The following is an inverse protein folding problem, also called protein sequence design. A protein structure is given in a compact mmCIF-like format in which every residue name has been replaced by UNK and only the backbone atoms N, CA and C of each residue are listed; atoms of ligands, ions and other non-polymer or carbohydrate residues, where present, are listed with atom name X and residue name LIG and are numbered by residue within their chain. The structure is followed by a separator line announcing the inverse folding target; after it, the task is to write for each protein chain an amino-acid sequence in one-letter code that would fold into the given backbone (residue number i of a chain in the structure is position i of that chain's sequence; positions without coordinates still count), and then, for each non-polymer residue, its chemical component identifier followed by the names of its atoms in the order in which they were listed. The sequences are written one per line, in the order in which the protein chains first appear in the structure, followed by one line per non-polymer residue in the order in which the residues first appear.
data_IF_302104575224
#
_entry.id   IF_302104575224
#
_cell.length_a   1.000
_cell.length_b   1.000
_cell.length_c   1.000
_cell.angle_alpha   90.00
_cell.angle_beta   90.00
_cell.angle_gamma   90.00
#
_symmetry.space_group_name_H-M   'P 1'
#
loop_
_entity.id
_entity.type
_entity.pdbx_description
1 polymer ?
#
# COMPACT_ATOMS: atom_id res chain seq x y z
N UNK A 1 2.44 12.69 -4.72
CA UNK A 1 1.80 10.85 -4.56
C UNK A 1 3.10 9.97 -4.55
N UNK A 2 3.68 9.71 -5.45
CA UNK A 2 4.38 8.76 -5.48
C UNK A 2 5.71 8.63 -4.74
N UNK A 3 6.11 9.88 -4.50
CA UNK A 3 7.09 10.22 -3.93
C UNK A 3 6.97 9.77 -1.62
N UNK A 4 5.87 10.20 -2.06
CA UNK A 4 5.29 10.57 -0.11
C UNK A 4 4.84 8.60 -0.34
N UNK A 5 4.20 7.89 -1.23
CA UNK A 5 4.22 6.44 -1.46
C UNK A 5 5.37 5.61 -1.36
N UNK A 6 6.47 6.32 -1.68
CA UNK A 6 7.83 5.55 -1.61
C UNK A 6 8.42 5.18 -0.30
N UNK A 7 8.51 7.19 -0.20
CA UNK A 7 9.11 7.19 1.43
C UNK A 7 8.70 6.78 2.53
N UNK A 8 7.45 6.48 2.66
CA UNK A 8 6.49 5.99 3.87
C UNK A 8 6.75 4.34 3.80
N UNK A 9 6.81 3.94 2.33
CA UNK A 9 7.74 2.51 1.82
C UNK A 9 8.81 1.98 2.76
N UNK A 10 10.01 3.02 2.12
CA UNK A 10 10.89 2.23 2.50
C UNK A 10 11.63 3.14 3.81
N UNK A 11 11.56 4.20 4.45
CA UNK A 11 11.45 5.38 5.22
C UNK A 11 10.74 5.89 5.98
N UNK A 12 9.84 5.54 6.77
CA UNK A 12 8.40 5.79 7.31
C UNK A 12 9.14 6.75 8.39
N UNK A 13 10.39 6.49 8.82
CA UNK A 13 11.01 6.83 10.28
C UNK A 13 11.46 8.61 9.28
N UNK A 14 11.67 8.93 8.59
CA UNK A 14 11.69 10.30 7.85
C UNK A 14 10.42 10.69 7.34
N UNK A 15 9.76 10.30 7.07
CA UNK A 15 7.84 11.06 6.53
C UNK A 15 7.80 12.10 7.80
N UNK A 16 7.53 13.38 7.37
CA UNK A 16 7.46 14.52 8.18
C UNK A 16 6.13 15.36 7.88
N UNK A 17 5.88 16.57 8.52
CA UNK A 17 4.78 17.33 8.03
C UNK A 17 4.36 17.85 6.85
N UNK A 18 6.20 18.12 5.93
CA UNK A 18 6.50 19.06 4.75
C UNK A 18 5.57 17.95 3.60
N UNK A 19 5.72 16.34 4.51
CA UNK A 19 5.34 15.65 3.40
C UNK A 19 3.79 15.91 3.04
N UNK A 20 3.20 15.76 3.81
CA UNK A 20 1.39 16.28 3.93
C UNK A 20 1.09 17.74 3.43
N UNK A 21 1.65 18.17 3.54
CA UNK A 21 1.60 19.62 3.11
C UNK A 21 2.19 19.76 1.83
N UNK A 22 2.81 19.02 1.34
CA UNK A 22 3.21 19.09 -0.30
C UNK A 22 2.42 18.24 -1.07
N UNK A 23 1.33 17.04 -0.44
CA UNK A 23 0.66 16.52 -1.07
C UNK A 23 -0.71 17.90 -1.13
N UNK A 24 -1.06 17.79 -0.16
CA UNK A 24 -2.08 19.15 0.23
C UNK A 24 -1.56 20.46 -1.25
N UNK A 25 -0.21 20.89 -0.99
CA UNK A 25 -0.04 21.93 -2.76
C UNK A 25 -0.36 21.16 -3.77
N UNK A 26 -0.23 20.09 -4.03
CA UNK A 26 -0.81 19.26 -5.11
C UNK A 26 -2.32 19.17 -5.62
N UNK A 27 -3.64 19.32 -4.21
CA UNK A 27 -4.33 19.14 -4.37
C UNK A 27 -5.23 18.47 -3.62
N UNK A 28 -4.64 17.64 -2.98
CA UNK A 28 -5.00 16.23 -2.45
C UNK A 28 -5.78 17.08 -0.82
N UNK A 29 -7.06 15.97 -0.86
CA UNK A 29 -7.72 16.74 0.48
C UNK A 29 -7.33 15.65 1.37
N UNK A 30 -7.48 16.19 2.86
CA UNK A 30 -7.23 14.86 4.05
C UNK A 30 -7.94 13.98 3.85
N UNK A 31 -8.75 13.63 2.80
CA UNK A 31 -9.62 11.96 2.99
C UNK A 31 -8.37 11.73 1.90
N UNK A 32 -8.09 11.82 0.58
CA UNK A 32 -7.39 11.40 -0.17
C UNK A 32 -5.67 11.44 0.43
N UNK A 33 -5.46 12.26 1.15
CA UNK A 33 -4.27 11.81 1.88
C UNK A 33 -3.89 11.01 2.69
N UNK A 34 -5.12 10.41 3.30
CA UNK A 34 -5.19 9.45 4.61
C UNK A 34 -5.04 7.75 3.75
N UNK A 35 -6.26 8.10 2.52
CA UNK A 35 -6.10 7.05 1.89
C UNK A 35 -4.57 6.41 0.71
N UNK A 36 -4.42 7.62 0.33
CA UNK A 36 -2.46 7.35 0.17
C UNK A 36 -1.78 6.95 1.09
N UNK A 37 -1.76 7.50 2.41
CA UNK A 37 -1.13 6.59 3.74
C UNK A 37 -1.76 5.51 4.25
N UNK A 38 -2.76 5.18 3.86
CA UNK A 38 -3.39 3.62 4.41
C UNK A 38 -3.20 2.67 3.44
N UNK A 39 -2.97 2.61 2.35
CA UNK A 39 -3.17 2.06 0.93
C UNK A 39 -0.99 1.53 0.87
N UNK A 40 -0.95 2.69 0.87
CA UNK A 40 1.01 2.51 1.08
C UNK A 40 1.67 1.45 2.31
N UNK A 41 0.77 2.12 3.40
CA UNK A 41 0.80 1.30 5.06
C UNK A 41 0.58 -0.12 4.94
N UNK A 42 -0.96 -0.40 4.65
CA UNK A 42 -1.74 -1.50 4.33
C UNK A 42 -0.89 -3.01 3.48
N UNK A 43 -0.47 -2.26 2.19
CA UNK A 43 0.60 -3.10 1.78
C UNK A 43 1.95 -3.45 1.76
N UNK A 44 2.82 -2.80 2.86
CA UNK A 44 3.50 -2.74 3.15
C UNK A 44 3.28 -3.82 4.09
N UNK A 45 2.36 -3.46 5.38
CA UNK A 45 2.52 -4.60 6.21
C UNK A 45 1.79 -5.92 5.51
N UNK A 46 1.36 -5.55 4.77
CA UNK A 46 0.91 -7.64 3.98
C UNK A 46 2.28 -8.53 3.57
N UNK A 47 3.04 -7.31 2.67
CA UNK A 47 4.36 -7.90 2.49
C UNK A 47 5.19 -8.61 3.28
N UNK A 48 5.24 -7.45 4.76
CA UNK A 48 6.12 -8.33 5.70
C UNK A 48 5.77 -9.10 6.12
N UNK A 49 4.80 -8.82 6.37
CA UNK A 49 4.05 -10.44 7.04
C UNK A 49 4.32 -11.96 6.43
N UNK A 50 3.61 -11.92 4.73
CA UNK A 50 3.87 -12.84 4.40
C UNK A 50 5.52 -13.12 4.22
N UNK A 51 6.46 -12.13 3.81
CA UNK A 51 7.83 -12.45 4.00
C UNK A 51 8.58 -12.68 5.42
N UNK A 52 8.12 -12.31 6.18
CA UNK A 52 8.83 -12.85 7.70
C UNK A 52 7.95 -14.58 7.97
N UNK A 53 7.16 -14.75 7.14
CA UNK A 53 6.62 -16.31 7.44
C UNK A 53 6.96 -17.10 6.53
N UNK A 54 7.72 -16.64 5.48
CA UNK A 54 8.40 -17.52 4.46
C UNK A 54 6.57 -17.74 3.38
N UNK A 55 5.92 -16.92 3.56
CA UNK A 55 4.77 -17.56 2.90
C UNK A 55 4.59 -17.52 1.39
N UNK A 56 5.15 -18.35 0.75
CA UNK A 56 5.27 -19.07 -0.74
C UNK A 56 4.36 -18.53 -1.45
N UNK A 57 4.37 -18.32 -2.77
CA UNK A 57 2.55 -17.51 -3.62
C UNK A 57 2.47 -19.16 -3.90
N UNK A 58 1.21 -19.43 -4.44
CA UNK A 58 1.01 -20.77 -4.91
C UNK A 58 1.20 -20.65 -6.01
N UNK A 59 1.78 -22.15 -6.88
CA UNK A 59 2.29 -22.41 -7.76
C UNK A 59 0.77 -22.24 -8.77
N UNK A 60 0.69 -20.73 -9.15
CA UNK A 60 -0.52 -20.40 -9.95
C UNK A 60 -0.81 -18.82 -9.96
N UNK A 61 -0.27 -18.71 -10.80
CA UNK A 61 0.28 -16.83 -11.27
C UNK A 61 -1.50 -16.80 -10.67
N UNK A 62 -1.39 -16.16 -10.17
CA UNK A 62 -2.81 -14.61 -9.61
C UNK A 62 -3.48 -14.07 -11.14
N UNK A 63 -2.59 -13.47 -11.64
CA UNK A 63 -2.88 -13.04 -12.75
C UNK A 63 -3.52 -13.91 -13.91
N UNK A 64 -3.16 -15.08 -14.15
CA UNK A 64 -3.98 -15.91 -14.74
C UNK A 64 -4.86 -16.66 -14.00
N UNK A 65 -5.09 -16.66 -12.91
CA UNK A 65 -6.71 -16.94 -12.50
C UNK A 65 -7.75 -15.87 -11.46
N UNK A 66 -8.42 -15.82 -12.57
CA UNK A 66 -9.77 -15.06 -12.36
C UNK A 66 -10.35 -15.19 -11.12
N UNK A 67 -10.97 -16.27 -10.94
CA UNK A 67 -11.35 -16.70 -9.00
C UNK A 67 -10.42 -16.27 -8.31
N UNK A 68 -9.01 -16.24 -8.54
CA UNK A 68 -8.66 -16.01 -7.04
C UNK A 68 -7.79 -14.50 -6.93
N UNK A 69 -8.25 -13.51 -8.50
CA UNK A 69 -8.61 -12.20 -8.18
C UNK A 69 -10.05 -11.35 -7.32
N UNK A 70 -11.20 -12.40 -8.06
CA UNK A 70 -12.18 -11.98 -7.39
C UNK A 70 -12.25 -12.57 -5.73
N UNK A 71 -11.68 -13.23 -5.26
CA UNK A 71 -11.48 -13.41 -3.77
C UNK A 71 -10.68 -13.42 -2.97
N UNK A 72 -9.96 -12.28 -3.74
CA UNK A 72 -8.94 -11.39 -3.50
C UNK A 72 -9.83 -9.89 -2.98
N UNK A 73 -10.54 -9.57 -4.15
CA UNK A 73 -11.16 -7.97 -4.11
C UNK A 73 -12.61 -8.49 -3.37
N UNK A 74 -13.18 -9.50 -3.00
CA UNK A 74 -14.32 -9.92 -1.84
C UNK A 74 -13.58 -9.49 -0.44
N UNK A 75 -12.06 -10.06 -0.46
CA UNK A 75 -11.34 -10.39 1.22
C UNK A 75 -10.67 -8.79 1.50
N UNK A 76 -11.10 -7.93 0.40
CA UNK A 76 -10.27 -6.25 0.93
C UNK A 76 -11.85 -5.23 1.28
N UNK A 77 -12.91 -5.60 1.01
CA UNK A 77 -14.54 -4.97 1.35
C UNK A 77 -14.91 -5.79 3.11
#
# INVERSE_FOLDING_TARGET
MLEYAEKITLAPWTVAESDVENLRAHGFDDVAILEIATVSAYRNFVARVANGLGVELEDGKFADNPEARAAMMEGLV
#
